data_IF_682600122855
#
_entry.id   IF_682600122855
#
_cell.length_a   1.000
_cell.length_b   1.000
_cell.length_c   1.000
_cell.angle_alpha   90.00
_cell.angle_beta   90.00
_cell.angle_gamma   90.00
#
_symmetry.space_group_name_H-M   'P 1'
#
loop_
_entity.id
_entity.type
_entity.pdbx_description
1 polymer ?
#
# COMPACT_ATOMS: atom_id res chain seq x y z
N UNK A 1 -0.76 16.52 -12.93
CA UNK A 1 -0.89 16.30 -11.30
C UNK A 1 -0.15 17.94 -10.57
N UNK A 2 -0.66 18.24 -9.41
CA UNK A 2 -0.10 18.95 -8.55
C UNK A 2 0.46 18.38 -7.15
N UNK A 3 0.74 19.62 -6.18
CA UNK A 3 1.21 19.34 -5.14
C UNK A 3 0.79 18.78 -4.19
N UNK A 4 -0.81 19.36 -4.15
CA UNK A 4 -1.89 18.83 -3.21
C UNK A 4 -2.68 17.78 -3.48
N UNK A 5 -2.46 16.66 -5.23
CA UNK A 5 -3.37 15.68 -5.69
C UNK A 5 -1.76 14.74 -6.14
N UNK A 6 -1.14 14.99 -6.20
CA UNK A 6 0.03 13.94 -6.98
C UNK A 6 -0.07 12.23 -6.00
N UNK A 7 0.15 13.00 -4.97
CA UNK A 7 0.25 11.62 -4.10
C UNK A 7 -1.10 10.55 -3.76
N UNK A 8 -2.36 10.79 -4.68
CA UNK A 8 -3.32 10.52 -4.51
C UNK A 8 -3.73 9.91 -5.73
N UNK A 9 -3.30 10.86 -6.76
CA UNK A 9 -3.49 11.05 -8.15
C UNK A 9 -2.85 9.59 -8.96
N UNK A 10 -1.51 9.32 -8.38
CA UNK A 10 -0.50 8.27 -8.33
C UNK A 10 -1.19 7.08 -8.22
N UNK A 11 -2.07 6.65 -7.28
CA UNK A 11 -2.77 5.79 -6.80
C UNK A 11 -3.36 5.10 -8.40
N UNK A 12 -4.35 5.96 -8.63
CA UNK A 12 -4.95 5.86 -10.35
C UNK A 12 -4.34 5.76 -11.58
N UNK A 13 -3.17 6.36 -11.49
CA UNK A 13 -2.24 6.16 -12.63
C UNK A 13 -1.22 5.02 -12.43
N UNK A 14 -1.23 4.44 -11.28
CA UNK A 14 -0.98 3.26 -11.07
C UNK A 14 -1.29 1.71 -11.20
N UNK A 15 -2.82 2.49 -10.78
CA UNK A 15 -3.83 1.19 -11.23
C UNK A 15 -4.06 0.97 -12.58
N UNK A 16 -4.01 2.32 -13.65
CA UNK A 16 -4.77 2.34 -15.02
C UNK A 16 -3.80 1.45 -15.95
N UNK A 17 -2.70 1.06 -15.82
CA UNK A 17 -2.18 -0.25 -16.41
C UNK A 17 -1.60 -1.45 -15.99
N UNK A 18 -2.15 -1.84 -14.58
CA UNK A 18 -1.98 -2.73 -13.80
C UNK A 18 -2.78 -3.55 -14.46
N UNK A 19 -2.33 -4.83 -13.89
CA UNK A 19 -2.36 -6.12 -14.54
C UNK A 19 -3.84 -6.71 -13.45
N UNK A 20 -4.70 -5.85 -13.34
CA UNK A 20 -5.67 -6.28 -11.44
C UNK A 20 -7.33 -5.79 -12.88
N UNK A 21 -8.17 -5.98 -12.73
CA UNK A 21 -9.68 -5.12 -12.66
C UNK A 21 -10.14 -4.45 -11.46
N UNK A 22 -9.97 -3.16 -12.48
CA UNK A 22 -10.13 -2.27 -11.62
C UNK A 22 -11.65 -1.45 -11.82
N UNK A 23 -12.89 -1.36 -10.61
CA UNK A 23 -14.26 -1.15 -10.36
C UNK A 23 -14.07 0.24 -9.33
N UNK A 24 -15.00 1.42 -9.69
CA UNK A 24 -15.37 2.42 -8.90
C UNK A 24 -16.93 2.21 -7.88
N UNK A 25 -16.89 1.62 -6.48
CA UNK A 25 -17.56 1.25 -6.14
C UNK A 25 -18.27 2.90 -4.85
N UNK A 26 -19.57 3.17 -4.52
CA UNK A 26 -19.95 4.32 -3.40
C UNK A 26 -19.81 3.67 -2.04
N UNK A 27 -19.95 4.21 -0.99
CA UNK A 27 -20.41 4.42 0.55
C UNK A 27 -22.08 3.90 0.28
N UNK A 28 -22.57 4.05 -0.85
CA UNK A 28 -24.04 3.84 -0.90
C UNK A 28 -24.55 2.28 -1.46
N UNK A 29 -23.56 1.98 -2.42
CA UNK A 29 -23.08 0.59 -3.05
C UNK A 29 -23.05 -0.46 -1.82
N UNK A 30 -22.27 0.22 -0.97
CA UNK A 30 -21.80 -0.98 0.04
C UNK A 30 -22.69 -0.84 1.46
N UNK A 31 -23.47 0.18 2.11
CA UNK A 31 -24.40 0.26 2.88
C UNK A 31 -25.87 -0.95 2.39
N UNK A 32 -26.29 -0.43 0.57
CA UNK A 32 -26.86 -1.51 0.52
C UNK A 32 -26.79 -3.35 0.16
N UNK A 33 -26.20 -3.03 -0.41
CA UNK A 33 -25.60 -4.31 -0.72
C UNK A 33 -24.60 -5.27 -0.53
N UNK A 34 -23.63 -4.50 0.84
CA UNK A 34 -22.03 -5.15 1.54
C UNK A 34 -21.28 -5.13 0.42
N UNK A 35 -20.48 -6.05 0.39
CA UNK A 35 -19.57 -5.95 -0.67
C UNK A 35 -19.08 -6.87 -1.12
N UNK A 36 -19.25 -6.74 -2.70
CA UNK A 36 -19.45 -7.76 -3.42
C UNK A 36 -18.11 -9.08 -3.82
N UNK A 37 -19.01 -10.32 -3.61
CA UNK A 37 -17.86 -11.85 -3.07
C UNK A 37 -16.88 -11.71 -4.62
N UNK A 38 -16.79 -10.93 -5.44
CA UNK A 38 -15.81 -11.05 -6.69
C UNK A 38 -14.44 -10.03 -6.26
N UNK A 39 -14.72 -9.19 -5.47
CA UNK A 39 -13.84 -8.08 -5.06
C UNK A 39 -12.65 -8.71 -4.24
N UNK A 40 -11.73 -8.64 -4.66
CA UNK A 40 -10.34 -8.94 -3.45
C UNK A 40 -9.51 -8.14 -2.52
N UNK A 41 -9.90 -6.94 -3.14
CA UNK A 41 -9.03 -5.87 -2.56
C UNK A 41 -9.96 -4.55 -2.80
N UNK A 42 -10.59 -3.65 -1.52
CA UNK A 42 -11.15 -2.46 -1.16
C UNK A 42 -9.89 -1.16 -0.94
N UNK A 43 -9.66 -0.32 -1.75
CA UNK A 43 -8.66 1.04 -1.93
C UNK A 43 -9.66 2.20 -0.90
N UNK A 44 -9.97 2.85 0.00
CA UNK A 44 -9.90 3.64 0.23
C UNK A 44 -8.97 5.08 0.41
N UNK A 45 -8.90 6.08 -0.10
CA UNK A 45 -7.80 6.88 -0.05
C UNK A 45 -8.01 8.47 -0.67
N UNK A 46 -7.18 9.52 0.55
CA UNK A 46 -7.62 10.96 0.10
C UNK A 46 -7.31 11.56 1.47
N UNK A 47 -7.44 12.60 1.63
CA UNK A 47 -7.50 13.78 3.06
C UNK A 47 -8.74 13.15 3.72
N UNK A 48 -8.75 13.70 4.87
CA UNK A 48 -9.99 13.73 5.24
C UNK A 48 -11.09 14.97 4.99
N UNK A 49 -12.19 14.78 5.45
CA UNK A 49 -13.41 15.36 4.85
C UNK A 49 -13.58 15.74 3.61
N UNK A 50 -12.76 14.80 2.74
CA UNK A 50 -13.22 14.65 0.97
C UNK A 50 -13.90 13.92 0.49
N UNK A 51 -14.38 14.13 -0.46
CA UNK A 51 -15.66 13.06 -1.24
C UNK A 51 -14.72 11.70 -1.38
N UNK A 52 -13.32 11.37 -1.29
CA UNK A 52 -12.34 10.01 -1.54
C UNK A 52 -12.37 9.14 -0.40
N UNK A 53 -12.08 9.97 1.07
CA UNK A 53 -12.25 9.34 1.91
C UNK A 53 -13.71 8.81 2.43
N UNK A 54 -14.88 9.89 2.26
CA UNK A 54 -15.83 10.08 2.86
C UNK A 54 -16.61 10.64 4.37
N UNK A 55 -15.63 10.92 4.71
CA UNK A 55 -16.21 12.06 5.53
C UNK A 55 -17.14 11.46 6.69
N UNK A 56 -18.05 12.26 6.99
CA UNK A 56 -18.97 11.86 8.04
C UNK A 56 -19.92 10.78 8.05
N UNK A 57 -19.64 9.81 6.64
CA UNK A 57 -20.12 8.22 6.06
C UNK A 57 -19.27 7.32 7.25
N UNK A 58 -18.16 7.37 7.74
CA UNK A 58 -17.19 6.38 8.53
C UNK A 58 -18.13 6.87 10.15
N UNK A 59 -18.92 7.69 10.66
CA UNK A 59 -20.22 7.43 11.73
C UNK A 59 -21.05 6.54 11.65
N UNK A 60 -21.53 5.89 10.40
CA UNK A 60 -22.13 4.98 10.42
C UNK A 60 -22.11 3.18 10.71
N UNK A 61 -22.32 3.07 11.56
CA UNK A 61 -22.05 1.87 12.29
C UNK A 61 -21.91 0.69 11.31
N UNK A 62 -22.92 0.62 10.32
CA UNK A 62 -23.23 -0.69 9.07
C UNK A 62 -22.14 -0.34 8.56
N UNK A 63 -22.06 0.98 7.83
CA UNK A 63 -20.49 0.48 7.10
C UNK A 63 -19.08 -0.39 7.38
N UNK A 64 -18.89 0.85 8.88
CA UNK A 64 -17.59 -0.02 9.64
C UNK A 64 -17.67 -1.70 10.30
N UNK A 65 -19.00 -1.79 10.52
CA UNK A 65 -19.48 -3.29 10.45
C UNK A 65 -19.13 -3.86 9.39
N UNK A 66 -19.45 -3.53 8.36
CA UNK A 66 -18.99 -4.04 6.97
C UNK A 66 -18.20 -4.81 6.15
N UNK A 67 -17.45 -3.49 6.43
CA UNK A 67 -16.14 -3.79 6.22
C UNK A 67 -15.06 -4.49 7.25
N UNK A 68 -15.27 -4.60 8.94
CA UNK A 68 -14.55 -5.15 9.44
C UNK A 68 -15.11 -6.31 9.42
N UNK A 69 -16.12 -6.77 9.23
CA UNK A 69 -16.56 -8.63 8.46
C UNK A 69 -16.28 -9.12 7.43
N UNK A 70 -16.16 -7.99 6.77
CA UNK A 70 -15.32 -8.80 5.04
C UNK A 70 -13.79 -8.73 5.25
N UNK A 71 -13.65 -8.11 6.12
CA UNK A 71 -12.11 -8.51 5.92
C UNK A 71 -11.53 -9.60 6.88
N UNK A 72 -12.49 -9.42 8.16
CA UNK A 72 -12.21 -10.62 9.28
C UNK A 72 -13.06 -12.00 8.41
N UNK A 73 -13.19 -12.00 7.46
CA UNK A 73 -13.66 -12.62 6.70
C UNK A 73 -12.42 -13.63 5.64
N UNK A 74 -11.64 -12.51 5.34
CA UNK A 74 -10.69 -12.73 4.02
C UNK A 74 -10.31 -11.52 3.15
N UNK A 75 -11.51 -10.43 3.21
CA UNK A 75 -10.94 -9.55 2.19
C UNK A 75 -9.66 -8.60 2.55
N UNK A 76 -9.46 -7.82 1.71
CA UNK A 76 -8.30 -7.26 1.75
C UNK A 76 -8.93 -5.23 1.71
N UNK A 77 -8.15 -4.26 2.68
CA UNK A 77 -8.35 -3.11 3.12
C UNK A 77 -7.26 -2.19 2.68
N UNK A 78 -7.05 -1.39 1.94
CA UNK A 78 -5.60 -0.99 1.66
C UNK A 78 -6.38 0.69 1.79
N UNK A 79 -5.79 1.71 2.87
CA UNK A 79 -5.73 3.06 3.43
C UNK A 79 -4.69 3.57 2.74
N UNK A 80 -5.07 4.44 2.10
CA UNK A 80 -4.21 5.91 1.58
C UNK A 80 -4.16 7.17 1.94
N UNK A 81 -3.13 7.73 2.86
CA UNK A 81 -3.55 8.84 3.56
C UNK A 81 -4.00 8.82 4.98
N UNK A 82 -5.25 9.66 4.78
CA UNK A 82 -6.48 9.62 5.65
C UNK A 82 -7.62 8.88 5.42
N UNK A 83 -7.12 7.47 5.33
CA UNK A 83 -8.21 6.48 5.11
C UNK A 83 -9.55 6.33 5.93
N UNK A 84 -10.34 6.18 5.58
CA UNK A 84 -11.46 5.73 6.66
C UNK A 84 -11.87 7.31 7.78
N UNK A 85 -10.97 8.14 7.70
CA UNK A 85 -10.70 9.41 8.95
C UNK A 85 -11.85 10.25 9.29
N UNK A 86 -12.22 10.29 10.39
CA UNK A 86 -13.20 10.94 10.61
C UNK A 86 -13.06 12.04 11.80
N UNK A 87 -13.20 13.26 11.14
CA UNK A 87 -12.79 14.25 12.46
C UNK A 87 -13.93 14.36 13.78
N UNK A 88 -12.81 14.39 14.76
CA UNK A 88 -14.20 15.01 16.12
C UNK A 88 -15.20 14.19 16.98
N UNK A 89 -14.62 12.61 15.96
CA UNK A 89 -15.79 11.67 16.63
C UNK A 89 -15.46 10.88 17.75
N UNK A 90 -14.33 10.63 17.58
CA UNK A 90 -13.77 9.79 18.63
C UNK A 90 -12.11 10.57 19.08
N UNK A 91 -12.10 10.73 20.68
CA UNK A 91 -11.31 11.21 21.06
C UNK A 91 -9.62 10.73 20.70
N UNK A 92 -9.62 9.53 20.56
CA UNK A 92 -8.53 8.40 20.62
C UNK A 92 -8.26 7.82 19.78
N UNK A 93 -9.43 8.31 18.58
CA UNK A 93 -9.82 7.05 17.06
C UNK A 93 -10.01 8.55 15.81
N UNK A 94 -8.76 8.35 15.19
CA UNK A 94 -9.18 9.00 13.98
C UNK A 94 -9.49 8.72 12.82
N UNK A 95 -8.73 7.50 12.13
CA UNK A 95 -8.91 6.66 11.07
C UNK A 95 -9.91 5.38 11.88
N UNK A 96 -11.14 5.15 11.91
CA UNK A 96 -12.39 4.69 11.87
C UNK A 96 -12.10 3.01 11.84
N UNK A 97 -11.44 2.98 11.01
CA UNK A 97 -11.30 1.17 10.32
C UNK A 97 -9.27 1.32 10.83
N UNK A 98 -8.62 2.23 11.67
CA UNK A 98 -7.34 1.87 12.54
C UNK A 98 -6.99 0.57 13.17
N UNK A 99 -7.94 -0.01 13.42
CA UNK A 99 -8.12 -1.77 14.19
C UNK A 99 -7.55 -2.70 12.49
N UNK A 100 -8.11 -1.87 11.59
CA UNK A 100 -8.02 -2.96 10.32
C UNK A 100 -6.49 -2.81 9.73
N UNK A 101 -6.60 -1.48 9.59
CA UNK A 101 -4.90 -0.65 9.07
C UNK A 101 -3.66 -0.86 9.86
N UNK A 102 -3.60 -1.64 11.20
CA UNK A 102 -2.39 -0.81 12.15
C UNK A 102 -2.17 0.42 12.68
N UNK A 103 -2.60 1.34 11.59
CA UNK A 103 -2.05 2.48 11.82
C UNK A 103 -3.08 3.49 12.30
N UNK A 104 -2.88 4.59 12.95
CA UNK A 104 -3.67 5.74 13.19
C UNK A 104 -2.70 6.98 13.13
N UNK A 105 -3.70 8.50 12.91
CA UNK A 105 -3.02 9.21 13.16
C UNK A 105 -2.92 10.34 14.58
N UNK A 106 -2.35 10.73 15.11
CA UNK A 106 -1.91 11.67 16.32
C UNK A 106 -2.21 12.59 15.95
N UNK A 107 -3.73 13.32 16.58
CA UNK A 107 -4.24 14.68 15.94
C UNK A 107 -4.34 15.76 17.69
N UNK A 108 -3.04 15.42 18.32
CA UNK A 108 -2.18 15.96 19.21
C UNK A 108 -3.43 16.16 20.62
N UNK A 109 -4.51 14.77 20.34
CA UNK A 109 -5.29 14.70 21.70
C UNK A 109 -4.81 13.58 22.75
N UNK A 110 -3.92 12.70 22.17
CA UNK A 110 -3.87 12.06 22.63
C UNK A 110 -1.98 12.01 22.91
N UNK A 111 -1.31 12.51 22.67
CA UNK A 111 0.09 12.74 23.25
C UNK A 111 0.59 12.80 24.56
N UNK A 112 -0.29 12.28 25.85
CA UNK A 112 0.43 11.76 26.95
C UNK A 112 0.09 10.18 27.25
N UNK A 113 -0.57 9.11 26.04
CA UNK A 113 -0.10 8.06 25.66
C UNK A 113 0.93 7.80 24.73
N UNK A 114 2.34 7.07 25.42
CA UNK A 114 3.07 7.08 25.02
C UNK A 114 3.05 6.20 23.52
N UNK A 115 3.84 6.38 22.62
CA UNK A 115 3.32 5.46 21.05
C UNK A 115 4.96 4.54 21.42
N UNK A 116 4.46 3.17 21.32
CA UNK A 116 5.80 2.15 20.43
C UNK A 116 5.81 1.52 19.29
N UNK A 117 6.95 1.81 18.74
CA UNK A 117 6.70 1.23 17.25
C UNK A 117 7.76 -0.02 17.44
N UNK A 118 7.02 -0.88 16.76
CA UNK A 118 7.99 -2.53 16.46
C UNK A 118 8.94 -2.53 15.97
N UNK A 119 9.91 -2.97 15.55
CA UNK A 119 10.77 -2.90 14.43
C UNK A 119 10.67 -2.89 13.16
N UNK A 120 11.11 -2.20 12.41
CA UNK A 120 10.87 -2.32 11.02
C UNK A 120 11.68 -3.58 10.60
N UNK A 121 10.16 -3.94 9.30
CA UNK A 121 11.03 -4.87 8.90
C UNK A 121 11.79 -4.62 6.96
N UNK A 122 12.36 -4.72 7.08
CA UNK A 122 12.90 -3.78 5.81
C UNK A 122 13.11 -4.76 4.69
N UNK A 123 12.64 -6.49 4.78
CA UNK A 123 12.75 -7.06 4.11
C UNK A 123 11.01 -7.90 3.94
N UNK A 124 10.97 -7.84 3.10
CA UNK A 124 9.18 -8.14 3.49
C UNK A 124 8.86 -8.19 1.67
N UNK A 125 7.72 -9.40 1.07
CA UNK A 125 7.48 -9.28 -0.19
C UNK A 125 7.14 -8.01 -1.00
N UNK A 126 5.96 -7.35 -0.28
CA UNK A 126 5.89 -5.50 -0.70
C UNK A 126 6.96 -5.30 -0.89
N UNK A 127 8.00 -5.21 -0.23
CA UNK A 127 9.13 -4.49 -0.55
C UNK A 127 10.55 -4.90 -1.07
N UNK A 128 10.13 -5.76 -1.81
CA UNK A 128 11.45 -7.16 -2.47
C UNK A 128 12.09 -6.04 -3.65
N UNK A 129 10.85 -5.28 -4.17
CA UNK A 129 11.48 -4.55 -5.35
C UNK A 129 11.78 -3.55 -5.13
N UNK A 130 12.09 -2.89 -4.12
CA UNK A 130 12.51 -1.36 -3.82
C UNK A 130 13.87 -1.65 -3.54
N UNK A 131 14.68 -0.50 -4.29
CA UNK A 131 15.62 0.00 -4.02
C UNK A 131 16.53 0.53 -2.96
N UNK A 132 16.97 0.00 -1.95
CA UNK A 132 17.67 0.87 -0.96
C UNK A 132 19.23 1.03 -0.62
N UNK A 133 19.68 2.34 -1.51
CA UNK A 133 20.99 2.44 -1.06
C UNK A 133 21.52 1.65 -0.12
N UNK A 134 22.57 1.00 -0.08
CA UNK A 134 23.31 0.18 1.08
C UNK A 134 24.24 1.11 1.78
N UNK A 135 24.70 2.19 1.71
CA UNK A 135 25.13 2.97 2.75
C UNK A 135 23.85 3.28 3.50
N UNK A 136 22.79 4.48 2.78
CA UNK A 136 21.38 4.09 3.88
C UNK A 136 21.19 2.95 4.46
N UNK A 137 21.26 1.68 4.03
CA UNK A 137 21.16 0.86 4.87
C UNK A 137 21.62 0.36 6.00
N UNK A 138 22.78 0.39 5.61
CA UNK A 138 24.26 0.77 7.07
C UNK A 138 23.98 1.51 8.19
N UNK A 139 23.67 2.80 7.43
CA UNK A 139 23.61 4.19 8.36
C UNK A 139 22.47 3.94 9.14
N UNK A 140 21.12 3.58 8.48
CA UNK A 140 19.71 3.02 9.42
C UNK A 140 19.97 1.98 10.53
N UNK A 141 20.78 0.98 10.12
CA UNK A 141 20.88 -0.56 11.09
C UNK A 141 22.23 -0.27 12.44
N UNK A 142 22.89 1.08 11.46
CA UNK A 142 23.87 1.47 12.83
C UNK A 142 23.33 2.37 14.05
N UNK A 143 22.25 3.11 12.99
CA UNK A 143 21.45 4.26 13.83
C UNK A 143 20.85 3.12 15.10
N UNK A 144 19.74 2.72 14.88
CA UNK A 144 19.12 1.60 15.56
C UNK A 144 17.87 2.77 15.83
N UNK A 145 17.37 2.19 17.23
CA UNK A 145 15.87 2.51 17.25
C UNK A 145 16.43 3.34 18.49
N UNK A 146 15.01 4.75 19.00
CA UNK A 146 14.77 5.30 19.92
C UNK A 146 14.56 4.25 21.59
N UNK A 147 15.08 4.53 22.51
CA UNK A 147 14.92 4.36 23.68
C UNK A 147 13.70 4.38 24.42
N UNK A 148 12.85 4.21 24.69
CA UNK A 148 11.51 4.53 25.77
C UNK A 148 12.10 5.85 26.37
N UNK A 149 11.09 6.71 26.32
CA UNK A 149 11.45 8.19 26.93
C UNK A 149 10.28 8.54 27.18
N UNK A 150 9.56 8.64 28.73
CA UNK A 150 8.66 9.21 29.43
C UNK A 150 8.14 10.60 28.33
N UNK A 151 6.88 10.48 27.99
CA UNK A 151 6.15 10.92 27.26
C UNK A 151 6.93 11.26 25.64
N UNK A 152 7.50 10.31 25.61
CA UNK A 152 8.01 10.37 24.05
C UNK A 152 7.72 8.80 23.31
N UNK A 153 7.49 8.07 23.76
CA UNK A 153 6.94 6.67 23.55
C UNK A 153 8.35 5.99 23.46
N UNK A 154 8.79 5.24 22.12
CA UNK A 154 10.51 4.64 22.26
C UNK A 154 9.59 3.76 20.57
N UNK A 155 10.87 3.27 20.14
CA UNK A 155 11.10 2.47 18.63
C UNK A 155 11.14 3.08 17.61
N UNK A 156 11.18 4.00 17.49
CA UNK A 156 11.27 4.93 16.09
C UNK A 156 12.80 4.93 15.96
N UNK A 157 12.97 4.85 14.33
CA UNK A 157 14.33 4.87 13.92
C UNK A 157 14.97 6.03 13.90
N UNK A 158 16.02 5.99 14.53
CA UNK A 158 16.96 7.25 14.71
C UNK A 158 17.10 7.94 13.42
N UNK A 159 17.31 7.21 12.48
CA UNK A 159 17.84 7.50 10.90
C UNK A 159 16.40 6.90 10.40
N UNK A 160 16.12 7.92 8.86
CA UNK A 160 15.56 6.84 8.08
C UNK A 160 16.23 5.86 7.09
N UNK A 161 15.36 4.54 6.49
CA UNK A 161 15.22 3.17 5.81
C UNK A 161 15.53 4.05 4.75
N UNK A 162 14.49 4.68 4.40
CA UNK A 162 13.86 5.41 2.71
C UNK A 162 14.14 4.29 1.75
N UNK A 163 14.19 5.06 0.38
CA UNK A 163 14.20 4.26 -1.00
C UNK A 163 12.84 4.21 -1.59
N UNK A 164 11.90 4.64 -0.70
CA UNK A 164 10.48 5.24 -1.28
C UNK A 164 10.32 6.26 -1.13
N UNK A 165 9.51 6.94 -2.48
CA UNK A 165 8.80 8.28 -2.25
C UNK A 165 6.85 7.92 -2.04
N UNK A 166 7.31 8.35 -1.31
CA UNK A 166 5.66 8.66 -0.60
C UNK A 166 4.79 9.59 -0.70
N UNK A 167 5.42 10.76 -1.24
CA UNK A 167 4.70 12.22 -1.76
C UNK A 167 4.75 12.84 -0.58
N UNK A 168 3.09 13.58 -0.18
CA UNK A 168 2.70 14.39 1.10
C UNK A 168 3.02 13.54 2.26
N UNK A 169 3.65 14.09 3.39
CA UNK A 169 3.24 13.66 4.14
C UNK A 169 2.40 13.62 5.53
N UNK A 170 1.97 12.24 5.88
CA UNK A 170 0.87 12.52 6.44
C UNK A 170 1.49 12.40 8.22
N UNK A 171 1.29 13.84 8.84
CA UNK A 171 2.06 13.86 10.29
C UNK A 171 1.39 12.95 11.18
N UNK A 172 2.82 13.07 12.03
CA UNK A 172 2.61 11.55 13.45
C UNK A 172 1.30 10.64 13.01
N UNK A 173 1.69 9.68 11.90
CA UNK A 173 1.00 8.51 12.40
C UNK A 173 1.80 7.36 12.81
N UNK A 174 1.01 6.78 13.42
CA UNK A 174 1.78 5.67 14.51
C UNK A 174 1.05 4.93 14.56
N UNK A 175 1.53 2.95 14.97
CA UNK A 175 1.35 1.83 14.93
C UNK A 175 0.18 1.67 15.97
N UNK A 176 -0.97 0.88 15.68
CA UNK A 176 -2.36 1.28 17.32
C UNK A 176 -1.28 0.18 17.98
N UNK A 177 -0.44 -1.02 17.68
CA UNK A 177 -0.11 -1.77 18.69
C UNK A 177 1.40 -2.14 18.14
N UNK A 178 2.20 -2.65 19.19
CA UNK A 178 3.01 -3.94 18.71
C UNK A 178 3.23 -4.77 17.36
N UNK A 179 1.86 -5.18 17.52
CA UNK A 179 1.63 -6.42 16.47
C UNK A 179 1.82 -6.03 15.15
N UNK A 180 1.81 -4.98 14.74
CA UNK A 180 1.39 -4.18 13.39
C UNK A 180 2.84 -4.21 12.94
N UNK A 181 2.96 -4.82 11.85
CA UNK A 181 4.97 -5.03 10.63
C UNK A 181 4.82 -3.86 10.02
N UNK A 182 5.64 -2.82 10.72
CA UNK A 182 6.10 -1.79 9.82
C UNK A 182 6.83 -1.70 8.64
N UNK A 183 6.78 -1.74 7.74
CA UNK A 183 7.49 -1.52 6.17
C UNK A 183 8.39 -0.46 6.23
N UNK A 184 7.72 0.51 6.51
CA UNK A 184 8.71 1.99 6.44
C UNK A 184 7.87 2.99 7.70
N UNK A 185 8.93 3.08 8.74
CA UNK A 185 8.71 4.09 9.50
C UNK A 185 9.63 5.41 9.90
N UNK A 186 9.99 5.84 8.71
CA UNK A 186 11.22 6.94 8.54
C UNK A 186 10.32 8.34 9.78
N UNK A 187 11.30 9.13 10.17
CA UNK A 187 11.26 10.44 10.86
C UNK A 187 9.79 10.13 11.78
N UNK A 188 10.15 9.01 12.73
CA UNK A 188 9.36 9.31 13.63
C UNK A 188 8.04 8.98 13.13
N UNK A 189 7.45 8.81 12.36
CA UNK A 189 5.89 8.24 11.75
C UNK A 189 6.36 7.37 10.56
N UNK A 190 5.01 6.83 10.32
CA UNK A 190 4.39 5.08 9.67
C UNK A 190 3.83 5.76 8.25
N UNK A 191 5.27 5.25 7.21
CA UNK A 191 4.67 5.52 5.70
C UNK A 191 3.96 4.26 5.02
N UNK A 192 4.34 3.21 5.36
CA UNK A 192 4.01 1.83 4.97
C UNK A 192 3.97 0.72 6.40
N UNK A 193 2.70 0.16 6.58
CA UNK A 193 2.38 -0.90 7.50
C UNK A 193 1.63 -1.92 6.66
N UNK A 194 1.36 -2.80 7.34
CA UNK A 194 0.84 -4.13 6.92
C UNK A 194 0.15 -4.87 8.27
N UNK A 195 -1.08 -5.32 8.29
CA UNK A 195 -1.90 -5.81 9.84
C UNK A 195 -2.73 -6.93 9.26
N UNK A 196 -2.54 -8.04 10.19
CA UNK A 196 -3.13 -8.89 9.69
C UNK A 196 -4.74 -9.05 10.75
N UNK A 197 -6.27 -9.30 10.12
CA UNK A 197 -7.14 -9.31 10.76
C UNK A 197 -7.79 -10.57 10.25
N UNK A 198 -7.99 -11.51 10.97
CA UNK A 198 -8.65 -12.37 10.79
C UNK A 198 -8.07 -13.23 9.78
N UNK A 199 -8.85 -13.18 8.75
CA UNK A 199 -8.21 -14.27 7.44
C UNK A 199 -8.14 -13.30 6.48
N UNK A 200 -8.18 -11.79 6.92
CA UNK A 200 -7.28 -10.87 5.47
C UNK A 200 -6.86 -9.77 5.99
N UNK A 201 -6.17 -9.02 5.47
CA UNK A 201 -5.51 -7.55 6.32
C UNK A 201 -5.48 -6.68 5.62
N UNK A 202 -5.13 -5.63 6.66
CA UNK A 202 -5.12 -4.10 6.30
C UNK A 202 -3.68 -3.88 5.69
N UNK A 203 -3.55 -2.83 4.95
CA UNK A 203 -2.37 -1.88 4.61
C UNK A 203 -2.18 -0.49 4.76
N UNK A 204 -1.69 -0.13 5.37
CA UNK A 204 -1.50 1.74 4.88
C UNK A 204 -0.80 1.97 4.70
N UNK A 205 -0.95 3.36 3.26
CA UNK A 205 0.01 3.66 2.72
C UNK A 205 0.48 5.28 3.08
N UNK A 206 1.04 6.10 3.38
CA UNK A 206 0.98 7.44 3.68
C UNK A 206 0.48 8.35 2.36
N UNK A 207 1.05 7.81 0.92
CA UNK A 207 0.89 8.51 -0.34
C UNK A 207 1.91 7.49 -0.86
N UNK A 208 1.36 7.51 -2.36
CA UNK A 208 1.99 7.44 -3.48
C UNK A 208 1.79 7.67 -4.57
N UNK A 209 2.75 8.62 -4.93
CA UNK A 209 3.01 9.14 -5.82
C UNK A 209 3.51 8.29 -7.29
N UNK A 210 3.00 8.22 -8.36
CA UNK A 210 3.62 7.43 -9.85
C UNK A 210 4.48 7.42 -9.92
N UNK A 211 5.07 6.40 -9.99
CA UNK A 211 6.29 5.71 -10.83
C UNK A 211 6.28 4.46 -10.86
N UNK A 212 7.26 4.00 -11.56
CA UNK A 212 7.10 2.27 -12.03
C UNK A 212 7.74 1.47 -10.97
N UNK A 213 7.82 1.55 -9.86
CA UNK A 213 8.32 1.48 -8.86
C UNK A 213 7.18 1.41 -7.68
N UNK A 214 6.73 2.46 -7.81
CA UNK A 214 5.39 2.77 -6.77
C UNK A 214 4.58 1.85 -7.79
N UNK A 215 4.19 1.89 -8.48
CA UNK A 215 3.21 1.03 -9.34
C UNK A 215 3.50 -0.55 -8.47
N UNK A 216 4.90 -1.30 -9.35
CA UNK A 216 5.36 -2.34 -8.45
C UNK A 216 4.57 -2.31 -6.99
N UNK A 217 4.85 -1.15 -6.06
CA UNK A 217 4.74 -1.34 -4.68
C UNK A 217 2.96 -1.78 -4.59
N UNK A 218 2.77 -0.91 -5.22
CA UNK A 218 1.20 -1.02 -4.93
C UNK A 218 0.95 -2.20 -5.43
N UNK A 219 1.03 -2.88 -6.83
CA UNK A 219 0.62 -4.41 -6.99
C UNK A 219 1.20 -5.35 -6.26
N UNK A 220 2.03 -5.32 -5.71
CA UNK A 220 2.43 -6.78 -4.63
C UNK A 220 1.70 -5.78 -3.56
N UNK A 221 1.14 -4.68 -3.01
CA UNK A 221 0.33 -4.43 -1.87
C UNK A 221 -1.06 -5.33 -1.92
N UNK A 222 -1.45 -5.65 -3.16
CA UNK A 222 -2.93 -5.61 -3.88
C UNK A 222 -2.55 -7.52 -3.23
N UNK A 223 -1.56 -8.32 -4.23
CA UNK A 223 -1.64 -9.24 -4.12
C UNK A 223 -1.29 -9.80 -2.71
N UNK A 224 -0.48 -9.41 -1.77
CA UNK A 224 -0.04 -9.59 -0.31
C UNK A 224 -1.34 -9.31 0.37
N UNK A 225 -1.87 -8.44 0.66
CA UNK A 225 -3.57 -7.88 1.00
C UNK A 225 -4.37 -8.90 0.86
N UNK A 226 -4.79 -9.47 -0.03
CA UNK A 226 -5.10 -10.97 -0.43
C UNK A 226 -4.91 -12.29 -0.42
N UNK A 227 -4.22 -12.06 0.13
CA UNK A 227 -3.24 -13.72 0.49
C UNK A 227 -3.07 -14.48 -1.18
N UNK A 228 -2.41 -13.64 -2.08
CA UNK A 228 -2.19 -14.50 -3.47
C UNK A 228 -0.91 -13.80 -3.68
N UNK A 229 -0.29 -14.16 -3.11
CA UNK A 229 1.28 -13.54 -3.13
C UNK A 229 1.75 -15.51 -3.83
N UNK A 230 1.19 -16.46 -4.13
CA UNK A 230 1.54 -17.38 -5.00
C UNK A 230 1.12 -17.04 -6.49
N UNK A 231 0.03 -16.08 -6.32
CA UNK A 231 -0.29 -15.73 -8.02
C UNK A 231 0.87 -14.79 -8.70
N UNK A 232 1.47 -13.82 -7.60
CA UNK A 232 2.09 -12.90 -7.94
C UNK A 232 3.10 -13.13 -9.19
N UNK A 233 3.51 -13.96 -9.11
CA UNK A 233 4.91 -14.45 -9.91
C UNK A 233 4.28 -14.67 -11.47
N UNK A 234 3.03 -15.44 -12.26
CA UNK A 234 3.11 -15.57 -13.21
C UNK A 234 2.76 -14.60 -13.75
N UNK A 235 2.78 -14.27 -15.07
CA UNK A 235 3.14 -13.02 -16.14
C UNK A 235 3.43 -12.01 -15.11
N UNK A 236 4.96 -11.87 -14.63
CA UNK A 236 5.21 -10.84 -13.62
C UNK A 236 6.73 -10.87 -14.88
N UNK A 237 6.66 -9.07 -14.44
CA UNK A 237 8.07 -9.08 -14.83
C UNK A 237 9.21 -8.37 -14.08
N UNK A 238 10.29 -9.12 -14.27
CA UNK A 238 12.00 -8.88 -13.14
C UNK A 238 12.23 -7.38 -12.97
N UNK A 239 11.78 -6.59 -13.95
CA UNK A 239 12.22 -5.27 -14.02
C UNK A 239 10.75 -4.10 -13.49
N UNK A 240 11.13 -3.17 -12.51
CA UNK A 240 9.72 -2.79 -12.39
C UNK A 240 9.23 -1.82 -13.18
N UNK A 241 10.57 -1.81 -13.82
CA UNK A 241 10.51 -0.63 -15.82
C UNK A 241 9.57 -0.95 -16.46
N UNK A 242 9.01 -2.76 -16.29
CA UNK A 242 8.30 -3.35 -17.29
C UNK A 242 7.17 -4.25 -16.79
N UNK A 243 5.80 -3.86 -17.58
CA UNK A 243 4.73 -4.44 -17.16
C UNK A 243 4.38 -5.67 -18.86
N UNK A 244 3.47 -6.39 -18.14
CA UNK A 244 2.97 -7.65 -18.99
C UNK A 244 1.58 -7.63 -18.62
N UNK A 245 0.85 -7.58 -19.37
CA UNK A 245 -0.64 -7.55 -19.80
C UNK A 245 -1.05 -8.99 -20.35
N UNK A 246 -2.12 -9.81 -20.10
CA UNK A 246 -1.89 -11.12 -20.78
C UNK A 246 -3.79 -10.55 -21.37
N UNK A 247 -3.68 -11.37 -22.35
CA UNK A 247 -5.27 -11.57 -23.20
C UNK A 247 -5.89 -12.61 -23.77
N UNK A 248 -6.27 -13.55 -22.40
CA UNK A 248 -6.22 -15.03 -22.38
C UNK A 248 -7.11 -15.30 -23.53
N UNK A 249 -8.16 -14.45 -23.91
CA UNK A 249 -9.50 -14.72 -25.28
C UNK A 249 -8.62 -14.57 -26.55
N UNK A 250 -7.81 -13.58 -26.80
CA UNK A 250 -6.60 -13.97 -28.00
C UNK A 250 -5.72 -14.79 -27.70
N UNK A 251 -5.09 -15.85 -26.71
CA UNK A 251 -4.43 -16.78 -26.71
C UNK A 251 -2.63 -15.60 -26.39
N UNK A 252 -3.14 -14.38 -26.01
CA UNK A 252 -1.71 -13.37 -26.17
C UNK A 252 -1.39 -13.21 -24.53
N UNK A 253 0.37 -12.60 -24.58
CA UNK A 253 0.19 -11.58 -24.12
C UNK A 253 1.30 -10.52 -24.04
N UNK A 254 1.63 -9.54 -23.55
CA UNK A 254 2.85 -8.38 -24.13
C UNK A 254 3.74 -7.75 -22.93
N UNK A 255 4.75 -7.73 -23.50
CA UNK A 255 5.44 -7.21 -22.37
C UNK A 255 5.91 -5.45 -23.02
N UNK A 256 5.71 -4.88 -22.28
CA UNK A 256 5.84 -2.94 -22.12
C UNK A 256 6.92 -2.37 -21.69
N UNK A 257 7.83 -1.82 -22.28
CA UNK A 257 8.96 -1.20 -21.85
C UNK A 257 8.25 0.43 -21.23
N UNK A 258 7.81 0.78 -20.14
CA UNK A 258 6.97 2.06 -19.34
C UNK A 258 8.20 3.59 -19.55
N UNK A 259 9.82 3.15 -20.16
CA UNK A 259 10.31 4.28 -20.25
C UNK A 259 11.01 4.90 -21.34
N UNK A 260 11.75 5.74 -20.99
CA UNK A 260 12.45 6.32 -22.85
C UNK A 260 13.71 5.93 -22.64
N UNK A 261 13.92 4.61 -22.24
CA UNK A 261 15.20 4.10 -22.11
C UNK A 261 15.33 2.87 -22.58
N UNK A 262 16.30 1.52 -22.85
CA UNK A 262 16.20 0.43 -23.19
C UNK A 262 16.16 -0.25 -21.93
N UNK A 263 15.34 -1.71 -21.72
CA UNK A 263 15.20 -2.29 -20.55
C UNK A 263 15.51 -3.67 -20.89
N UNK A 264 15.91 -4.40 -19.73
CA UNK A 264 15.89 -5.76 -20.07
C UNK A 264 14.95 -6.55 -18.91
N UNK A 265 14.55 -7.65 -19.07
CA UNK A 265 13.24 -7.90 -18.18
C UNK A 265 13.10 -10.07 -18.21
N UNK A 266 13.33 -10.17 -17.35
CA UNK A 266 12.77 -11.67 -17.65
C UNK A 266 11.35 -11.49 -17.38
N UNK A 267 10.22 -12.34 -17.99
CA UNK A 267 9.20 -13.10 -17.17
C UNK A 267 8.65 -14.41 -17.36
N UNK A 268 8.04 -14.24 -16.35
CA UNK A 268 8.11 -15.65 -15.17
C UNK A 268 6.74 -16.23 -16.16
N UNK A 269 6.33 -17.13 -17.15
CA UNK A 269 4.95 -17.75 -17.28
C UNK A 269 4.28 -18.51 -16.38
N UNK A 270 3.46 -18.81 -16.57
CA UNK A 270 2.48 -19.96 -15.85
C UNK A 270 3.18 -21.73 -15.32
N UNK A 271 3.46 -21.80 -16.18
CA UNK A 271 4.17 -23.09 -16.49
C UNK A 271 5.44 -23.14 -15.62
N UNK A 272 5.89 -21.96 -15.08
CA UNK A 272 7.43 -21.99 -14.49
C UNK A 272 8.45 -21.39 -15.58
N UNK A 273 8.22 -21.82 -16.57
CA UNK A 273 9.15 -21.03 -17.78
C UNK A 273 9.48 -19.69 -17.70
N UNK A 274 10.88 -19.01 -18.10
CA UNK A 274 10.89 -17.58 -17.99
C UNK A 274 11.34 -17.23 -19.68
N UNK A 275 11.12 -16.45 -19.55
CA UNK A 275 11.43 -15.76 -21.23
C UNK A 275 12.09 -14.27 -20.90
N UNK A 276 13.14 -14.00 -21.85
CA UNK A 276 13.85 -13.04 -21.33
C UNK A 276 13.70 -11.89 -22.85
N UNK A 277 13.54 -10.63 -22.46
CA UNK A 277 13.06 -9.51 -23.46
C UNK A 277 14.55 -8.43 -23.26
N UNK A 278 14.91 -8.17 -24.51
CA UNK A 278 15.51 -6.70 -24.32
C UNK A 278 14.13 -5.67 -25.15
N UNK A 279 14.33 -4.39 -24.65
CA UNK A 279 12.64 -4.16 -24.90
C UNK A 279 13.80 -2.28 -25.26
N UNK A 280 13.39 -1.72 -26.52
CA UNK A 280 13.89 -0.92 -27.16
C UNK A 280 13.23 0.26 -26.24
N UNK A 281 13.26 1.73 -26.23
CA UNK A 281 12.49 2.97 -25.65
C UNK A 281 11.64 2.62 -26.02
N UNK A 282 10.20 2.73 -24.86
CA UNK A 282 9.02 2.48 -24.98
C UNK A 282 8.68 1.62 -25.79
N UNK A 283 9.17 0.48 -26.04
CA UNK A 283 8.79 -1.04 -27.28
C UNK A 283 8.02 -1.49 -26.68
N UNK A 284 7.18 -2.56 -27.53
CA UNK A 284 6.29 -3.80 -26.63
C UNK A 284 6.48 -4.55 -27.31
N UNK A 285 6.34 -6.11 -26.81
CA UNK A 285 6.84 -6.90 -27.43
C UNK A 285 5.78 -7.70 -27.25
N UNK A 286 5.23 -8.91 -27.83
CA UNK A 286 4.19 -9.67 -28.31
C UNK A 286 4.60 -11.46 -28.01
N UNK A 287 3.93 -11.99 -27.30
CA UNK A 287 4.38 -13.53 -27.26
C UNK A 287 2.85 -14.02 -27.45
N UNK A 288 2.79 -15.84 -27.76
CA UNK A 288 1.74 -16.20 -27.83
C UNK A 288 1.45 -17.22 -26.35
N UNK A 289 0.22 -17.02 -25.55
CA UNK A 289 0.23 -18.33 -24.28
C UNK A 289 0.63 -19.94 -24.59
#
# INVERSE_FOLDING_TARGET
PNKQTYSYYGILESLSGMRVNVRFISFDDVLEHGVADDIDVIINGGPVDTAFTGGDVWKNPKLTETLRAWVRGGGAFVGVGEPSSLARFQAGRFFQLADVLGVDEERYQTLSVDKYFPAVTPEHFITADVHVDPAAREAWEKAGYRIPLSGCGGGQGIKPLGGIDFGEPIANTFPVNEDVTLLRADGGQVQLAVNEYGKGRGVYVSGLPYSAANARLLERILFWASHNEDKYTAYSSTNPECEVAVFPDAGQYCVINNTDRPQSTDVALPDGSVEHFDLDQSAIAWRNL
#
